data_IF_930370890721
#
_entry.id   IF_930370890721
#
_cell.length_a   1.000
_cell.length_b   1.000
_cell.length_c   1.000
_cell.angle_alpha   90.00
_cell.angle_beta   90.00
_cell.angle_gamma   90.00
#
_symmetry.space_group_name_H-M   'P 1'
#
loop_
_entity.id
_entity.type
_entity.pdbx_description
1 polymer ?
#
# COMPACT_ATOMS: atom_id res chain seq x y z
N UNK A 1 2.46 -31.27 5.61
CA UNK A 1 0.60 -30.97 5.39
C UNK A 1 0.80 -29.96 3.61
N UNK A 2 -0.39 -29.59 3.08
CA UNK A 2 -0.35 -28.79 1.84
C UNK A 2 0.26 -27.80 1.69
N UNK A 3 1.20 -27.35 1.04
CA UNK A 3 1.48 -26.01 1.01
C UNK A 3 0.54 -24.75 0.54
N UNK A 4 0.10 -23.55 1.72
CA UNK A 4 -0.53 -22.84 0.67
C UNK A 4 -0.03 -22.02 -0.26
N UNK A 5 -0.88 -21.92 -1.39
CA UNK A 5 -0.53 -21.78 -2.81
C UNK A 5 -0.87 -19.84 -2.44
N UNK A 6 0.23 -19.32 -3.05
CA UNK A 6 0.23 -17.95 -3.07
C UNK A 6 0.25 -17.13 -4.57
N UNK A 7 -0.30 -16.61 -4.59
CA UNK A 7 -0.39 -15.45 -6.32
C UNK A 7 0.36 -13.96 -5.53
N UNK A 8 1.16 -13.82 -6.57
CA UNK A 8 1.32 -12.46 -6.10
C UNK A 8 1.59 -11.54 -7.15
N UNK A 9 0.90 -10.35 -6.93
CA UNK A 9 0.32 -9.03 -7.70
C UNK A 9 1.36 -8.34 -7.26
N UNK A 10 2.04 -8.10 -8.36
CA UNK A 10 3.76 -7.43 -8.55
C UNK A 10 4.84 -7.91 -7.90
N UNK A 11 5.15 -9.19 -8.28
CA UNK A 11 6.30 -9.72 -7.61
C UNK A 11 7.39 -8.50 -7.66
N UNK A 12 7.55 -8.26 -8.96
CA UNK A 12 9.29 -7.06 -9.21
C UNK A 12 9.25 -5.99 -8.44
N UNK A 13 8.18 -5.67 -7.59
CA UNK A 13 8.04 -4.49 -7.03
C UNK A 13 9.15 -5.12 -5.47
N UNK A 14 8.96 -3.67 -4.76
CA UNK A 14 9.82 -4.04 -3.12
C UNK A 14 9.34 -4.86 -2.10
N UNK A 15 7.90 -4.83 -1.86
CA UNK A 15 7.00 -5.67 -1.77
C UNK A 15 7.40 -7.19 -2.20
N UNK A 16 7.05 -7.15 -3.48
CA UNK A 16 6.91 -8.61 -4.12
C UNK A 16 8.28 -9.45 -4.28
N UNK A 17 9.18 -8.57 -4.05
CA UNK A 17 10.75 -9.58 -3.63
C UNK A 17 10.82 -9.73 -2.64
N UNK A 18 10.74 -9.22 -1.84
CA UNK A 18 10.57 -9.72 -0.33
C UNK A 18 9.79 -10.59 0.10
N UNK A 19 8.70 -10.56 -0.41
CA UNK A 19 7.62 -11.56 -0.50
C UNK A 19 8.29 -13.03 -0.68
N UNK A 20 8.71 -13.29 -1.83
CA UNK A 20 9.42 -14.04 -2.61
C UNK A 20 10.57 -14.46 -1.87
N UNK A 21 11.29 -13.84 -1.17
CA UNK A 21 12.41 -14.37 -0.14
C UNK A 21 11.41 -15.09 1.30
N UNK A 22 10.50 -14.47 1.59
CA UNK A 22 9.57 -15.07 2.88
C UNK A 22 9.24 -16.44 2.61
N UNK A 23 8.74 -16.51 1.23
CA UNK A 23 8.49 -17.76 0.64
C UNK A 23 9.65 -19.17 0.61
N UNK A 24 10.34 -18.54 0.44
CA UNK A 24 12.17 -19.36 0.11
C UNK A 24 12.45 -19.97 1.32
N UNK A 25 12.30 -18.93 2.55
CA UNK A 25 12.99 -19.37 4.07
C UNK A 25 11.55 -20.26 4.55
N UNK A 26 10.66 -20.36 3.69
CA UNK A 26 9.51 -21.24 4.32
C UNK A 26 8.60 -21.95 3.52
N UNK A 27 9.33 -22.67 2.61
CA UNK A 27 9.30 -23.31 1.43
C UNK A 27 8.40 -24.76 1.72
N UNK A 28 8.85 -25.40 3.00
CA UNK A 28 8.14 -26.24 3.63
C UNK A 28 6.44 -26.02 3.55
N UNK A 29 6.11 -24.66 4.00
CA UNK A 29 4.64 -23.95 4.37
C UNK A 29 3.95 -23.61 2.74
N UNK A 30 4.88 -22.53 2.25
CA UNK A 30 4.60 -21.92 1.03
C UNK A 30 4.84 -22.11 -0.58
N UNK A 31 3.98 -21.99 -1.80
CA UNK A 31 4.37 -22.13 -2.92
C UNK A 31 4.00 -21.24 -3.55
N UNK A 32 4.77 -20.82 -4.67
CA UNK A 32 4.35 -19.25 -5.79
C UNK A 32 3.37 -20.18 -6.77
N UNK A 33 2.02 -19.70 -6.76
CA UNK A 33 1.18 -20.13 -7.94
C UNK A 33 1.15 -19.74 -9.19
N UNK A 34 1.22 -17.84 -8.68
CA UNK A 34 1.35 -17.06 -10.06
C UNK A 34 2.20 -15.81 -9.57
N UNK A 35 2.73 -15.21 -10.12
CA UNK A 35 3.47 -14.27 -9.97
C UNK A 35 2.99 -13.16 -11.31
N UNK A 36 3.03 -11.57 -10.63
CA UNK A 36 2.43 -10.47 -11.92
C UNK A 36 3.58 -9.51 -11.87
N UNK A 37 4.01 -9.23 -13.09
CA UNK A 37 4.72 -7.51 -13.03
C UNK A 37 3.87 -6.63 -13.83
N UNK A 38 4.23 -5.64 -14.13
CA UNK A 38 3.93 -4.77 -15.48
C UNK A 38 4.52 -4.37 -16.74
N UNK A 39 5.97 -3.96 -16.10
CA UNK A 39 6.77 -4.00 -17.61
C UNK A 39 8.33 -4.64 -17.25
N UNK A 40 8.37 -4.70 -16.31
CA UNK A 40 9.84 -5.77 -15.74
C UNK A 40 9.99 -6.71 -16.30
N UNK A 41 9.91 -7.63 -17.40
CA UNK A 41 9.75 -8.61 -18.35
C UNK A 41 10.61 -9.59 -17.55
N UNK A 42 11.94 -9.31 -17.73
CA UNK A 42 13.66 -10.04 -17.46
C UNK A 42 13.70 -10.32 -16.25
N UNK A 43 13.05 -9.40 -14.94
CA UNK A 43 13.04 -9.97 -13.86
C UNK A 43 11.82 -10.71 -13.55
N UNK A 44 10.84 -10.84 -14.20
CA UNK A 44 9.80 -11.49 -13.74
C UNK A 44 9.95 -12.67 -14.64
N UNK A 45 10.49 -13.09 -15.53
CA UNK A 45 11.01 -14.22 -16.35
C UNK A 45 12.38 -14.99 -15.65
N UNK A 46 13.28 -14.01 -14.60
CA UNK A 46 14.49 -14.27 -13.72
C UNK A 46 13.49 -15.60 -12.69
N UNK A 47 12.55 -14.83 -12.02
CA UNK A 47 11.98 -15.05 -10.83
C UNK A 47 10.75 -15.81 -11.05
N UNK A 48 10.23 -16.61 -12.35
CA UNK A 48 9.52 -17.43 -12.91
C UNK A 48 10.17 -18.86 -12.88
N UNK A 49 11.75 -19.27 -13.47
CA UNK A 49 12.78 -19.78 -13.30
C UNK A 49 13.27 -20.85 -12.25
N UNK A 50 13.15 -19.41 -10.74
CA UNK A 50 13.32 -19.87 -9.64
C UNK A 50 12.26 -20.34 -9.26
N UNK A 51 11.12 -20.39 -9.44
CA UNK A 51 10.01 -20.30 -8.18
C UNK A 51 9.03 -21.45 -9.03
N UNK A 52 9.35 -21.43 -10.20
CA UNK A 52 8.35 -22.26 -11.03
C UNK A 52 6.83 -22.41 -11.11
N UNK A 53 6.32 -21.08 -10.85
CA UNK A 53 4.90 -20.68 -11.05
C UNK A 53 3.77 -21.35 -11.71
N UNK A 54 3.00 -22.22 -11.85
CA UNK A 54 2.00 -22.56 -12.04
C UNK A 54 1.56 -21.83 -13.44
N UNK A 55 1.66 -20.02 -13.56
CA UNK A 55 1.53 -19.08 -14.18
C UNK A 55 2.34 -17.40 -14.00
N UNK A 56 2.31 -17.27 -14.78
CA UNK A 56 2.82 -15.84 -14.82
C UNK A 56 1.87 -14.81 -15.52
N UNK A 57 2.20 -13.82 -15.08
CA UNK A 57 0.80 -12.24 -15.94
C UNK A 57 2.03 -11.07 -16.24
N UNK A 58 1.76 -10.84 -17.25
CA UNK A 58 2.45 -9.56 -17.47
C UNK A 58 1.04 -8.44 -17.91
N UNK A 59 0.94 -7.13 -17.39
CA UNK A 59 0.22 -6.49 -17.44
C UNK A 59 0.43 -5.38 -18.55
N UNK A 60 1.19 -5.62 -18.78
CA UNK A 60 2.02 -4.62 -20.47
C UNK A 60 1.61 -5.54 -21.18
N UNK A 61 0.65 -5.89 -22.44
CA UNK A 61 0.57 -6.31 -23.67
C UNK A 61 1.34 -6.66 -24.48
N UNK A 62 2.13 -5.48 -24.78
CA UNK A 62 3.02 -5.09 -25.24
C UNK A 62 4.60 -5.70 -25.09
N UNK A 63 4.62 -6.52 -23.70
CA UNK A 63 5.56 -7.08 -23.43
C UNK A 63 4.97 -8.61 -23.65
N UNK A 64 4.04 -9.25 -23.77
CA UNK A 64 3.77 -10.50 -24.26
C UNK A 64 4.93 -11.77 -24.78
N UNK A 65 5.09 -11.13 -25.91
CA UNK A 65 6.22 -11.82 -26.75
C UNK A 65 7.71 -12.04 -26.40
N UNK A 66 8.06 -10.80 -25.34
CA UNK A 66 9.51 -11.03 -24.93
C UNK A 66 9.50 -11.90 -24.13
N UNK A 67 8.42 -11.95 -23.07
CA UNK A 67 8.16 -12.55 -21.97
C UNK A 67 7.80 -14.16 -22.46
N UNK A 68 7.46 -14.09 -23.55
CA UNK A 68 6.99 -16.03 -24.24
C UNK A 68 8.35 -16.20 -24.46
N UNK A 69 9.06 -15.76 -25.03
CA UNK A 69 9.96 -16.16 -25.69
C UNK A 69 11.30 -15.85 -24.92
N UNK A 70 11.56 -15.48 -23.14
CA UNK A 70 11.85 -15.72 -22.44
C UNK A 70 12.03 -17.04 -21.51
N UNK A 71 10.80 -17.33 -21.70
CA UNK A 71 9.80 -18.86 -21.09
C UNK A 71 9.98 -20.24 -21.89
N UNK A 72 10.31 -19.82 -22.87
CA UNK A 72 10.16 -20.90 -24.05
C UNK A 72 10.73 -22.41 -23.72
N UNK A 73 11.75 -22.49 -22.89
CA UNK A 73 12.29 -23.60 -22.14
C UNK A 73 11.78 -23.73 -20.83
N UNK A 74 10.63 -23.41 -20.46
CA UNK A 74 9.69 -23.90 -19.26
C UNK A 74 8.03 -23.47 -19.34
N UNK A 75 8.08 -24.64 -20.32
CA UNK A 75 6.17 -25.46 -21.47
C UNK A 75 5.35 -25.22 -20.23
N UNK A 76 5.62 -25.81 -18.91
CA UNK A 76 4.74 -25.83 -17.93
C UNK A 76 4.14 -24.47 -17.11
N UNK A 77 4.86 -23.33 -17.51
CA UNK A 77 4.46 -22.12 -16.83
C UNK A 77 3.73 -21.59 -18.15
N UNK A 78 2.29 -21.52 -17.36
CA UNK A 78 0.92 -20.96 -18.38
C UNK A 78 1.89 -19.08 -18.33
N UNK A 79 1.36 -18.47 -19.35
CA UNK A 79 1.60 -16.98 -19.51
C UNK A 79 0.46 -16.21 -20.45
N UNK A 80 0.11 -15.12 -19.19
CA UNK A 80 -1.00 -14.28 -19.81
C UNK A 80 -0.59 -12.75 -19.77
N UNK A 81 -1.41 -11.86 -20.48
CA UNK A 81 -0.72 -10.61 -20.71
C UNK A 81 -2.22 -9.73 -20.66
N UNK A 82 -2.15 -8.70 -19.98
CA UNK A 82 -3.44 -7.55 -20.07
C UNK A 82 -3.69 -7.35 -18.78
N UNK A 83 -4.44 -6.15 -18.17
CA UNK A 83 -5.77 -6.17 -17.07
C UNK A 83 -6.40 -7.34 -16.50
N UNK A 84 -7.26 -7.65 -17.78
CA UNK A 84 -8.58 -8.60 -17.79
C UNK A 84 -7.41 -10.17 -17.17
N UNK A 85 -6.53 -10.09 -17.45
CA UNK A 85 -5.66 -11.60 -17.20
C UNK A 85 -5.26 -11.27 -15.66
N UNK A 86 -5.23 -10.37 -15.08
CA UNK A 86 -4.80 -9.94 -13.64
C UNK A 86 -5.78 -10.38 -12.59
N UNK A 87 -7.48 -10.31 -13.45
CA UNK A 87 -8.42 -10.50 -12.71
C UNK A 87 -8.74 -11.93 -12.57
N UNK A 88 -8.41 -12.45 -13.79
CA UNK A 88 -9.12 -13.90 -13.98
C UNK A 88 -7.98 -14.82 -12.78
N UNK A 89 -6.80 -14.27 -12.89
CA UNK A 89 -5.91 -15.41 -12.42
C UNK A 89 -5.74 -15.30 -11.12
N UNK A 90 -6.51 -14.38 -10.20
CA UNK A 90 -6.78 -14.52 -9.26
C UNK A 90 -7.97 -15.26 -8.39
N UNK A 91 -8.61 -15.63 -9.52
CA UNK A 91 -9.81 -16.31 -9.49
C UNK A 91 -9.57 -18.01 -8.84
N UNK A 92 -8.14 -18.14 -9.97
CA UNK A 92 -8.12 -19.93 -10.19
C UNK A 92 -8.10 -20.57 -8.83
N UNK A 93 -8.48 -21.66 -8.45
CA UNK A 93 -8.87 -22.84 -8.25
C UNK A 93 -7.62 -22.71 -6.89
N UNK A 94 -6.53 -23.10 -7.39
CA UNK A 94 -5.69 -23.76 -6.25
C UNK A 94 -5.07 -22.60 -5.57
N UNK A 95 -5.26 -20.89 -5.75
CA UNK A 95 -4.87 -20.17 -4.78
C UNK A 95 -5.62 -20.18 -3.49
N UNK A 96 -4.62 -20.27 -2.71
CA UNK A 96 -5.25 -19.55 -0.92
C UNK A 96 -5.52 -18.33 -1.11
N UNK A 97 -4.40 -17.78 -0.95
CA UNK A 97 -3.92 -16.33 -0.37
C UNK A 97 -3.54 -15.22 -2.28
N UNK A 98 -4.11 -14.27 -1.61
CA UNK A 98 -3.59 -13.12 -2.68
C UNK A 98 -2.65 -11.89 -2.25
N UNK A 99 -1.34 -11.84 -2.62
CA UNK A 99 -0.81 -10.89 -1.87
C UNK A 99 -1.21 -9.66 -2.99
N UNK A 100 -1.74 -8.73 -2.69
CA UNK A 100 -2.21 -7.36 -3.81
C UNK A 100 -1.01 -6.38 -3.08
N UNK A 101 0.09 -6.31 -4.22
CA UNK A 101 1.46 -5.84 -4.00
C UNK A 101 1.82 -4.85 -5.16
N UNK A 102 0.60 -4.77 -6.11
CA UNK A 102 0.82 -3.29 -7.19
C UNK A 102 0.58 -1.85 -6.80
N UNK A 103 0.57 -0.82 -7.26
CA UNK A 103 1.00 0.54 -6.93
C UNK A 103 -0.70 1.13 -7.07
N UNK A 104 -0.87 2.04 -6.17
CA UNK A 104 -2.19 2.97 -7.08
C UNK A 104 -3.41 2.32 -7.54
N UNK A 105 -4.21 2.80 -7.91
CA UNK A 105 -5.60 2.16 -8.34
C UNK A 105 -5.83 0.46 -9.21
N UNK A 106 -4.37 0.05 -9.61
CA UNK A 106 -4.52 -1.18 -10.57
C UNK A 106 -5.07 -1.80 -9.81
N UNK A 107 -4.85 -1.93 -8.25
CA UNK A 107 -4.83 -3.07 -7.49
C UNK A 107 -5.99 -3.79 -7.15
N UNK A 108 -7.44 -2.39 -7.50
CA UNK A 108 -8.96 -2.36 -6.96
C UNK A 108 -9.50 -3.47 -7.75
N UNK A 109 -9.33 -3.27 -9.25
CA UNK A 109 -9.72 -4.91 -9.82
C UNK A 109 -9.48 -6.21 -9.50
N UNK A 110 -8.63 -6.64 -9.43
CA UNK A 110 -7.90 -7.62 -8.90
C UNK A 110 -8.33 -8.01 -7.19
N UNK A 111 -8.16 -7.33 -6.83
CA UNK A 111 -8.62 -7.37 -5.25
C UNK A 111 -9.81 -7.73 -5.07
N UNK A 112 -10.96 -7.25 -5.64
CA UNK A 112 -12.25 -7.45 -5.92
C UNK A 112 -12.62 -8.70 -6.60
N UNK A 113 -12.28 -9.22 -7.33
CA UNK A 113 -12.20 -10.47 -8.12
C UNK A 113 -11.68 -11.85 -7.18
N UNK A 114 -10.40 -11.27 -6.18
CA UNK A 114 -9.97 -12.13 -5.87
C UNK A 114 -11.05 -12.53 -4.48
N UNK A 115 -11.60 -11.58 -3.45
CA UNK A 115 -12.12 -11.52 -2.52
C UNK A 115 -13.69 -12.10 -3.18
N UNK A 116 -14.61 -11.94 -3.91
CA UNK A 116 -15.44 -12.51 -4.84
C UNK A 116 -14.85 -13.86 -5.09
N UNK A 117 -13.89 -14.66 -5.42
CA UNK A 117 -13.47 -15.66 -5.71
C UNK A 117 -12.90 -16.61 -4.66
N UNK A 118 -13.37 -16.26 -2.71
CA UNK A 118 -12.96 -16.37 -1.69
C UNK A 118 -11.37 -16.50 -1.23
N UNK A 119 -10.47 -15.77 -1.62
CA UNK A 119 -9.17 -15.55 -1.64
C UNK A 119 -9.18 -14.72 -0.26
N UNK A 120 -8.16 -15.27 0.55
CA UNK A 120 -7.59 -14.58 1.42
C UNK A 120 -6.49 -13.29 1.31
N UNK A 121 -6.68 -12.56 0.90
CA UNK A 121 -6.41 -11.27 1.22
C UNK A 121 -4.81 -10.47 1.88
N UNK A 122 -3.88 -10.74 1.04
CA UNK A 122 -2.64 -9.60 2.19
C UNK A 122 -2.32 -8.59 1.58
N UNK A 123 -3.24 -7.73 1.64
CA UNK A 123 -3.35 -6.27 1.61
C UNK A 123 -1.69 -5.53 1.81
N UNK A 124 -1.10 -5.13 0.62
CA UNK A 124 -0.03 -3.98 0.55
C UNK A 124 -0.26 -3.45 -0.27
N UNK A 125 -0.61 -2.79 -1.06
CA UNK A 125 -1.61 -2.10 -2.25
C UNK A 125 -3.10 -1.17 -1.37
N UNK A 126 -2.11 -0.14 -0.27
CA UNK A 126 -3.25 0.61 0.92
C UNK A 126 -4.03 1.61 -0.43
N UNK A 127 -3.77 1.85 -1.69
CA UNK A 127 -4.59 2.55 -2.37
C UNK A 127 -5.75 1.73 -3.11
N UNK A 128 -6.37 0.91 -2.68
CA UNK A 128 -7.57 -0.23 -2.80
C UNK A 128 -8.12 0.25 -1.47
N UNK A 129 -8.03 0.03 -0.32
CA UNK A 129 -8.95 1.32 0.76
C UNK A 129 -9.35 2.21 0.66
N UNK A 130 -8.08 2.83 0.06
CA UNK A 130 -8.28 4.60 -0.39
C UNK A 130 -8.93 4.86 -1.12
N UNK A 131 -9.56 4.39 -2.34
CA UNK A 131 -10.35 4.46 -3.37
C UNK A 131 -11.29 4.10 -2.85
N UNK A 132 -11.70 2.99 -2.49
CA UNK A 132 -12.98 2.21 -2.48
C UNK A 132 -13.03 1.18 -1.09
N UNK A 133 -12.49 1.86 -0.06
CA UNK A 133 -12.37 1.24 1.21
C UNK A 133 -13.92 0.77 1.73
N UNK A 134 -15.01 1.38 2.20
CA UNK A 134 -16.40 0.94 1.89
C UNK A 134 -16.60 -0.66 1.14
N UNK A 135 -16.63 -0.32 -0.20
CA UNK A 135 -16.72 -1.13 -1.12
C UNK A 135 -16.28 -2.52 -0.68
N UNK A 136 -14.91 -2.32 -0.87
CA UNK A 136 -13.75 -3.70 -0.58
C UNK A 136 -14.32 -4.20 1.00
N UNK A 137 -14.46 -3.41 1.97
CA UNK A 137 -14.86 -4.28 3.21
C UNK A 137 -16.57 -4.40 3.27
N UNK A 138 -17.12 -4.32 2.51
CA UNK A 138 -18.64 -4.41 2.47
C UNK A 138 -18.41 -6.25 1.60
N UNK A 139 -17.27 -6.13 0.55
CA UNK A 139 -16.87 -7.42 -0.18
C UNK A 139 -16.68 -8.35 0.75
N UNK A 140 -15.79 -8.00 1.53
CA UNK A 140 -15.07 -8.93 2.19
C UNK A 140 -16.02 -9.67 3.57
N UNK A 141 -16.83 -8.57 4.16
CA UNK A 141 -17.95 -9.36 5.43
C UNK A 141 -18.75 -10.42 4.35
N UNK A 142 -19.44 -10.14 3.16
CA UNK A 142 -20.05 -10.09 2.21
C UNK A 142 -20.07 -12.25 2.02
N UNK A 143 -18.38 -12.12 1.59
CA UNK A 143 -17.78 -13.19 1.13
C UNK A 143 -16.96 -14.30 2.38
N UNK A 144 -16.89 -13.34 3.12
CA UNK A 144 -16.77 -14.04 4.64
C UNK A 144 -15.10 -14.09 4.63
N UNK A 145 -14.48 -13.17 3.31
CA UNK A 145 -13.04 -13.26 3.36
C UNK A 145 -11.91 -12.30 4.30
N UNK A 146 -10.68 -12.74 4.90
CA UNK A 146 -9.99 -11.77 5.57
C UNK A 146 -9.16 -10.86 4.90
N UNK A 147 -8.86 -9.67 5.31
CA UNK A 147 -7.95 -8.72 4.94
C UNK A 147 -7.19 -8.59 5.74
N UNK A 148 -5.89 -9.33 5.67
CA UNK A 148 -4.50 -9.13 6.70
C UNK A 148 -3.48 -8.17 6.11
N UNK A 149 -3.62 -7.03 7.11
CA UNK A 149 -2.39 -5.97 6.67
C UNK A 149 -1.31 -6.22 6.67
N UNK A 150 -0.63 -5.57 5.28
CA UNK A 150 1.10 -6.03 4.58
C UNK A 150 1.83 -5.02 5.28
N UNK A 151 1.20 -3.46 5.26
CA UNK A 151 2.20 -2.09 5.58
C UNK A 151 2.07 -2.35 6.69
N UNK A 152 3.56 -2.25 7.23
CA UNK A 152 4.08 -1.74 8.33
C UNK A 152 3.33 -1.62 10.01
N UNK A 153 2.80 -0.17 9.87
CA UNK A 153 1.60 -0.07 10.77
C UNK A 153 0.79 -0.14 11.04
N UNK A 154 0.04 -1.16 9.53
CA UNK A 154 -1.36 -1.77 9.81
C UNK A 154 -1.38 -2.81 10.09
N UNK A 155 0.24 -3.87 9.73
CA UNK A 155 0.41 -5.13 10.66
C UNK A 155 0.49 -4.70 12.05
N UNK A 156 1.37 -3.87 12.42
CA UNK A 156 1.55 -3.64 13.75
C UNK A 156 0.15 -2.79 14.57
N UNK A 157 -0.74 -2.33 14.13
CA UNK A 157 -1.98 -2.29 15.16
C UNK A 157 -2.74 -3.95 15.11
N UNK A 158 -2.64 -4.36 14.29
CA UNK A 158 -3.52 -5.72 14.00
C UNK A 158 -2.83 -6.91 14.82
N UNK A 159 -1.72 -6.84 15.09
CA UNK A 159 -0.93 -7.68 16.01
C UNK A 159 -1.29 -6.73 17.39
N UNK A 160 -1.24 -5.56 17.88
CA UNK A 160 -1.85 -4.89 18.67
C UNK A 160 -3.31 -5.46 19.39
N UNK A 161 -4.16 -5.98 18.16
CA UNK A 161 -5.23 -6.23 18.32
C UNK A 161 -5.46 -8.07 18.47
N UNK A 162 -4.51 -8.39 18.23
CA UNK A 162 -4.78 -10.20 17.86
C UNK A 162 -5.13 -10.27 19.62
N UNK A 163 -6.09 -10.93 19.97
CA UNK A 163 -6.59 -11.51 21.56
C UNK A 163 -6.74 -10.31 22.20
N UNK A 164 -7.98 -9.68 21.63
CA UNK A 164 -7.85 -8.67 22.53
C UNK A 164 -9.75 -8.67 22.45
N UNK A 165 -10.10 -9.45 21.66
CA UNK A 165 -11.62 -9.54 21.74
C UNK A 165 -12.65 -8.80 21.71
N UNK A 166 -13.28 -8.05 22.06
CA UNK A 166 -14.42 -7.14 21.97
C UNK A 166 -13.82 -6.12 23.06
N UNK A 167 -12.47 -5.92 23.18
CA UNK A 167 -12.44 -4.65 24.05
C UNK A 167 -11.87 -3.60 23.10
N UNK A 168 -12.52 -2.41 24.20
CA UNK A 168 -12.73 -0.80 23.08
C UNK A 168 -11.59 -0.26 22.91
N UNK A 169 -11.47 -0.31 21.60
CA UNK A 169 -10.19 0.98 21.34
C UNK A 169 -10.81 2.21 21.49
N UNK A 170 -9.73 2.99 22.28
CA UNK A 170 -9.84 4.45 22.41
C UNK A 170 -9.36 5.26 21.01
N UNK A 171 -8.36 4.98 20.64
CA UNK A 171 -7.52 5.53 19.89
C UNK A 171 -6.05 4.59 18.91
N UNK A 172 -6.47 4.67 17.78
CA UNK A 172 -4.88 3.81 17.42
C UNK A 172 -4.04 5.58 16.70
N UNK A 173 -3.01 4.64 17.58
CA UNK A 173 -1.67 5.39 17.21
C UNK A 173 -1.02 5.21 16.28
N UNK A 174 -0.84 5.58 15.16
CA UNK A 174 -0.14 5.33 13.94
C UNK A 174 1.36 6.68 13.59
N UNK A 175 2.12 5.84 13.83
CA UNK A 175 3.41 6.36 13.80
C UNK A 175 4.30 6.42 12.17
N UNK A 176 4.52 7.73 12.04
CA UNK A 176 5.76 7.77 10.93
C UNK A 176 6.92 8.32 10.90
N UNK A 177 7.66 8.31 10.08
CA UNK A 177 9.19 8.55 10.17
C UNK A 177 8.90 10.17 10.25
N UNK A 178 8.40 10.94 9.60
CA UNK A 178 8.35 11.90 9.21
C UNK A 178 8.67 12.64 7.79
N UNK A 179 9.48 11.56 7.46
CA UNK A 179 10.06 11.96 5.69
C UNK A 179 11.33 12.61 6.20
N UNK A 180 11.99 12.43 4.82
CA UNK A 180 13.72 13.71 4.82
C UNK A 180 12.74 15.23 5.48
N UNK A 181 11.62 15.89 5.34
CA UNK A 181 11.56 17.04 5.26
C UNK A 181 11.24 17.59 6.64
N UNK A 182 10.94 16.89 7.91
CA UNK A 182 10.36 17.22 8.72
C UNK A 182 11.04 18.26 9.32
N UNK A 183 12.22 18.69 9.42
CA UNK A 183 13.05 19.85 9.72
C UNK A 183 13.23 21.38 9.00
N UNK A 184 12.55 20.96 7.83
CA UNK A 184 12.28 22.09 6.54
C UNK A 184 11.73 23.20 6.52
N UNK A 185 12.39 24.57 6.79
CA UNK A 185 11.55 25.28 6.51
C UNK A 185 10.76 25.46 5.43
N UNK A 186 9.77 26.08 5.41
CA UNK A 186 8.84 26.39 3.86
C UNK A 186 9.54 27.24 2.94
N UNK A 187 10.45 28.01 2.73
CA UNK A 187 11.65 28.54 2.35
C UNK A 187 12.26 27.13 1.72
N UNK A 188 12.64 26.36 2.52
CA UNK A 188 13.49 25.48 2.00
C UNK A 188 12.56 24.61 1.16
N UNK A 189 11.50 24.05 1.97
CA UNK A 189 10.52 23.46 0.78
C UNK A 189 10.01 23.70 -0.36
N UNK A 190 9.98 25.10 -0.15
CA UNK A 190 10.04 25.80 -1.67
C UNK A 190 11.16 25.38 -3.05
N UNK A 191 12.47 25.23 -2.41
CA UNK A 191 13.61 24.46 -3.27
C UNK A 191 13.79 23.06 -3.45
N UNK A 192 13.14 22.38 -2.57
CA UNK A 192 13.02 20.72 -3.06
C UNK A 192 13.08 20.13 -4.18
N UNK A 193 14.03 19.57 -4.85
CA UNK A 193 14.21 18.74 -5.33
C UNK A 193 13.81 17.09 -5.63
N UNK A 194 13.70 16.62 -6.37
CA UNK A 194 13.30 15.20 -7.00
C UNK A 194 14.55 14.27 -5.96
N UNK A 195 15.62 14.83 -6.33
CA UNK A 195 17.05 14.29 -5.73
C UNK A 195 16.70 14.28 -3.98
N UNK A 196 16.61 15.28 -3.72
CA UNK A 196 16.21 15.48 -2.29
C UNK A 196 15.39 14.62 -1.66
N UNK A 197 14.19 14.37 -2.34
CA UNK A 197 12.98 13.59 -1.58
C UNK A 197 13.04 12.60 -1.58
N UNK A 198 13.54 12.03 -3.10
CA UNK A 198 14.31 10.37 -2.93
C UNK A 198 15.14 9.91 -1.66
N UNK A 199 15.68 11.21 -0.86
CA UNK A 199 16.39 10.22 0.25
C UNK A 199 16.05 10.19 1.35
N UNK A 200 15.11 8.86 1.30
CA UNK A 200 14.75 8.60 2.38
C UNK A 200 15.69 7.83 3.74
N UNK A 201 15.21 8.51 5.10
CA UNK A 201 16.17 8.67 6.19
C UNK A 201 16.41 7.14 6.60
N UNK A 202 15.58 5.99 6.07
CA UNK A 202 14.96 4.90 6.99
C UNK A 202 15.09 3.60 5.98
N UNK A 203 13.92 4.29 4.82
CA UNK A 203 13.27 2.99 4.15
C UNK A 203 14.21 2.99 2.89
N UNK A 204 14.35 1.88 2.05
CA UNK A 204 14.50 1.73 0.28
C UNK A 204 13.42 1.36 -0.14
N UNK A 205 12.28 2.46 -0.45
CA UNK A 205 11.93 2.26 -0.68
C UNK A 205 11.49 2.47 -2.41
N UNK A 206 10.02 2.33 -3.08
CA UNK A 206 10.15 3.08 -4.66
C UNK A 206 9.86 4.34 -4.53
N UNK A 207 10.15 5.03 -5.65
CA UNK A 207 10.03 6.28 -6.49
C UNK A 207 8.77 7.04 -5.29
N UNK A 208 7.73 6.55 -6.10
CA UNK A 208 6.62 6.95 -5.88
C UNK A 208 6.05 6.95 -3.97
N UNK A 209 6.28 6.04 -3.37
CA UNK A 209 5.82 5.70 -1.73
C UNK A 209 7.38 7.08 -1.26
N UNK A 210 8.12 6.97 -1.77
CA UNK A 210 9.25 8.04 -1.51
C UNK A 210 8.79 9.48 -1.36
N UNK A 211 8.36 10.40 -2.02
CA UNK A 211 7.30 11.16 -2.71
C UNK A 211 6.26 11.16 -1.98
N UNK A 212 5.36 10.07 -1.47
CA UNK A 212 4.61 10.09 -0.43
C UNK A 212 4.82 10.34 0.91
N UNK A 213 5.86 9.87 1.44
CA UNK A 213 6.28 9.86 2.34
C UNK A 213 6.80 11.41 2.42
N UNK A 214 7.72 12.12 1.94
CA UNK A 214 8.14 13.30 2.12
C UNK A 214 7.00 14.66 1.76
N UNK A 215 6.25 13.84 1.25
CA UNK A 215 4.27 15.16 1.61
C UNK A 215 3.76 15.02 2.72
N UNK A 216 4.34 13.07 3.41
CA UNK A 216 3.22 12.80 4.39
C UNK A 216 1.58 12.99 3.48
N UNK A 217 1.73 12.36 2.64
CA UNK A 217 0.37 11.69 1.63
C UNK A 217 0.10 10.04 2.25
N UNK A 218 1.50 9.49 1.82
CA UNK A 218 1.56 8.32 2.25
C UNK A 218 1.01 7.93 3.58
N UNK A 219 1.14 8.85 4.92
CA UNK A 219 0.81 8.96 6.12
C UNK A 219 -0.83 8.98 5.89
N UNK A 220 -1.05 10.00 5.21
CA UNK A 220 -2.68 10.44 5.03
C UNK A 220 -3.24 8.91 4.76
N UNK A 221 -2.71 8.51 3.27
CA UNK A 221 -3.38 7.24 3.37
C UNK A 221 -3.41 6.26 3.74
N UNK A 222 -2.77 5.97 4.86
CA UNK A 222 -2.32 5.17 6.05
C UNK A 222 -3.78 5.25 7.16
N UNK A 223 -3.70 6.63 7.29
CA UNK A 223 -5.01 6.85 7.94
C UNK A 223 -6.46 6.67 7.68
N UNK A 224 -6.34 6.63 6.20
CA UNK A 224 -7.82 5.92 5.61
C UNK A 224 -7.99 4.67 5.25
N UNK A 225 -6.32 3.59 4.95
CA UNK A 225 -6.61 2.27 5.04
C UNK A 225 -6.67 2.18 6.88
N UNK A 226 -6.35 2.82 8.24
CA UNK A 226 -6.98 2.45 9.79
C UNK A 226 -7.99 2.40 9.68
N UNK A 227 -8.69 3.73 8.93
CA UNK A 227 -10.40 3.63 9.42
C UNK A 227 -10.88 2.23 8.79
N UNK A 228 -10.92 2.17 7.60
CA UNK A 228 -10.94 0.28 6.95
C UNK A 228 -11.26 -0.65 7.66
N UNK A 229 -9.51 -1.02 7.79
CA UNK A 229 -9.22 -2.05 8.52
C UNK A 229 -9.94 -2.27 9.59
N UNK A 230 -10.11 -1.52 10.92
CA UNK A 230 -10.28 -1.76 11.62
C UNK A 230 -11.15 -1.10 12.03
N UNK A 231 -12.08 -0.91 11.61
CA UNK A 231 -13.81 0.08 11.71
C UNK A 231 -13.58 1.17 12.94
N UNK A 232 -12.66 1.84 13.17
CA UNK A 232 -12.34 2.86 13.66
C UNK A 232 -12.92 4.38 13.26
N UNK A 233 -13.40 5.59 13.63
CA UNK A 233 -13.56 6.71 13.37
C UNK A 233 -12.40 7.41 13.02
N UNK A 234 -12.15 8.36 11.75
CA UNK A 234 -10.87 9.11 11.64
C UNK A 234 -10.21 9.85 12.36
N UNK A 235 -11.21 10.69 13.45
CA UNK A 235 -11.07 11.31 14.79
C UNK A 235 -10.40 10.67 16.08
N UNK A 236 -10.64 9.21 15.70
CA UNK A 236 -9.51 8.00 16.60
C UNK A 236 -8.37 7.58 16.33
N UNK A 237 -7.81 8.28 15.57
CA UNK A 237 -6.44 8.02 14.47
C UNK A 237 -5.29 9.25 14.98
N UNK A 238 -5.03 9.04 16.02
CA UNK A 238 -3.86 10.15 16.44
C UNK A 238 -2.32 9.57 15.23
N UNK A 239 -1.86 10.67 14.79
CA UNK A 239 -0.04 10.57 13.73
C UNK A 239 0.69 11.15 14.93
N UNK A 240 1.33 10.28 15.00
CA UNK A 240 2.67 10.36 15.64
C UNK A 240 3.69 10.22 15.35
N UNK A 241 4.95 11.47 14.74
CA UNK A 241 6.10 11.48 14.18
C UNK A 241 7.28 10.51 15.05
N UNK A 242 7.99 9.60 14.66
CA UNK A 242 8.65 8.54 14.99
C UNK A 242 9.80 8.56 14.48
N UNK A 243 10.83 9.26 14.10
CA UNK A 243 11.94 9.29 13.32
C UNK A 243 12.64 8.08 13.09
N UNK A 244 12.88 7.29 14.69
CA UNK A 244 13.53 6.47 14.51
C UNK A 244 13.26 4.86 13.57
N UNK A 245 12.01 5.11 13.71
CA UNK A 245 10.71 3.86 12.89
C UNK A 245 11.06 2.75 13.66
N UNK A 246 11.21 2.36 15.21
CA UNK A 246 11.37 1.58 16.01
C UNK A 246 9.91 0.67 16.22
N UNK A 247 8.95 1.89 16.67
CA UNK A 247 7.64 1.48 17.17
C UNK A 247 7.05 1.66 16.00
N UNK A 248 6.36 0.54 15.88
CA UNK A 248 5.84 0.60 13.63
C UNK A 248 4.41 1.35 13.67
N UNK A 249 3.51 0.93 14.98
CA UNK A 249 2.12 1.54 15.88
C UNK A 249 1.40 0.99 16.72
N UNK A 250 1.08 1.93 17.64
CA UNK A 250 0.40 1.28 18.79
C UNK A 250 -0.98 1.77 19.13
N UNK A 251 -2.15 1.01 19.56
CA UNK A 251 -3.35 1.05 20.30
C UNK A 251 -3.98 1.21 20.88
N UNK A 252 -4.32 2.31 21.84
CA UNK A 252 -4.66 2.83 23.31
C UNK A 252 -6.25 2.30 23.39
N UNK A 253 -6.66 1.75 24.53
CA UNK A 253 -7.31 1.05 25.21
C UNK A 253 -8.32 2.30 25.94
N UNK A 254 -9.89 2.30 26.01
CA UNK A 254 -10.31 2.88 26.86
C UNK A 254 -10.24 2.51 28.53
N UNK A 255 -9.25 1.79 28.81
CA UNK A 255 -8.36 1.70 30.53
C UNK A 255 -7.51 2.62 30.41
N UNK A 256 -7.10 3.10 29.24
CA UNK A 256 -5.45 4.02 29.19
C UNK A 256 -3.98 3.08 28.92
N UNK A 257 -4.71 1.45 28.89
CA UNK A 257 -3.35 1.10 28.62
C UNK A 257 -3.05 1.19 26.89
N UNK A 258 -1.88 0.91 26.89
CA UNK A 258 -1.08 1.44 25.30
C UNK A 258 -0.20 0.04 24.88
N UNK A 259 -0.93 -0.63 24.15
CA UNK A 259 -0.10 -1.56 23.12
C UNK A 259 0.59 -1.17 21.57
N UNK A 260 1.38 -1.84 21.71
CA UNK A 260 2.76 -1.02 20.57
C UNK A 260 3.30 -2.26 20.24
N UNK A 261 3.46 -2.34 18.62
CA UNK A 261 4.66 -3.34 17.88
C UNK A 261 6.12 -2.82 18.04
N UNK A 262 6.78 -3.07 18.21
CA UNK A 262 8.15 -2.89 18.13
C UNK A 262 8.81 -3.39 17.04
N UNK A 263 10.13 -3.18 16.62
CA UNK A 263 10.78 -3.81 15.12
C UNK A 263 11.92 -3.18 14.39
N UNK A 264 12.59 -4.04 13.56
CA UNK A 264 13.51 -3.12 13.29
C UNK A 264 12.51 -3.29 11.85
N UNK A 265 13.06 -2.27 11.09
CA UNK A 265 12.34 -1.70 9.83
C UNK A 265 12.44 -2.83 8.74
N UNK A 266 12.26 -3.66 8.75
CA UNK A 266 11.75 -5.20 7.58
C UNK A 266 10.99 -5.42 7.39
N UNK A 267 10.71 -5.16 5.99
CA UNK A 267 9.09 -5.62 5.56
C UNK A 267 8.75 -7.25 5.20
N UNK A 268 9.97 -7.85 5.16
CA UNK A 268 9.59 -9.40 5.56
C UNK A 268 8.78 -9.66 7.20
N UNK A 269 8.96 -8.99 7.58
CA UNK A 269 7.74 -9.37 9.34
C UNK A 269 6.48 -9.25 8.86
N UNK A 270 5.92 -7.87 8.31
CA UNK A 270 4.09 -7.90 8.06
C UNK A 270 4.60 -8.64 6.98
N UNK A 271 4.89 -9.26 5.97
CA UNK A 271 4.49 -9.85 4.87
C UNK A 271 4.56 -11.46 5.57
N UNK A 272 5.36 -11.87 6.17
CA UNK A 272 5.34 -13.20 7.20
C UNK A 272 4.36 -13.37 7.87
N UNK A 273 3.87 -12.30 8.81
CA UNK A 273 2.65 -12.54 9.71
C UNK A 273 1.20 -12.39 8.79
N UNK A 274 1.31 -11.39 7.83
CA UNK A 274 0.12 -11.67 7.22
C UNK A 274 -0.15 -13.60 6.84
N UNK A 275 1.28 -14.04 5.73
CA UNK A 275 0.98 -15.57 5.05
C UNK A 275 0.59 -16.52 6.53
N UNK A 276 1.73 -16.42 7.88
CA UNK A 276 1.06 -17.31 8.46
C UNK A 276 0.30 -17.07 9.40
N UNK A 277 -0.43 -16.03 9.97
CA UNK A 277 -1.15 -15.68 11.16
C UNK A 277 -2.48 -17.00 11.39
N UNK A 278 -2.32 -17.50 12.24
CA UNK A 278 -1.84 -16.63 14.01
C UNK A 278 -0.60 -16.81 14.29
N UNK A 279 -0.07 -17.87 13.40
CA UNK A 279 1.03 -17.84 13.84
C UNK A 279 2.71 -17.40 13.54
N UNK A 280 3.72 -17.05 14.31
CA UNK A 280 4.53 -16.31 14.31
C UNK A 280 5.50 -17.45 14.01
N UNK A 281 6.25 -16.73 12.62
CA UNK A 281 7.13 -18.05 12.27
C UNK A 281 8.94 -17.25 12.58
N UNK A 282 9.74 -18.48 12.40
CA UNK A 282 11.06 -17.60 12.49
C UNK A 282 11.63 -16.49 11.36
N UNK A 283 12.32 -15.54 11.40
CA UNK A 283 12.53 -15.13 10.46
C UNK A 283 13.80 -14.58 10.60
N UNK A 284 15.04 -14.56 9.44
CA UNK A 284 16.32 -14.20 9.43
C UNK A 284 16.63 -12.77 9.56
N UNK A 285 16.20 -11.65 10.18
CA UNK A 285 16.31 -10.31 10.25
C UNK A 285 17.07 -9.92 12.08
N UNK A 286 18.09 -8.96 11.63
CA UNK A 286 18.59 -8.42 12.80
C UNK A 286 17.55 -8.52 13.74
N UNK A 287 17.73 -8.73 15.36
CA UNK A 287 16.88 -8.29 16.58
C UNK A 287 16.85 -6.86 17.37
N UNK A 288 15.88 -6.14 17.18
CA UNK A 288 15.35 -4.69 17.59
C UNK A 288 16.48 -4.80 19.07
N UNK A 289 17.66 -3.92 19.48
CA UNK A 289 18.01 -3.57 20.59
C UNK A 289 17.90 -2.25 21.17
N UNK A 290 17.22 -2.44 22.07
CA UNK A 290 16.49 -1.08 22.73
C UNK A 290 17.50 -0.13 23.16
N UNK A 291 18.99 -0.62 23.57
CA UNK A 291 19.29 0.33 23.89
C UNK A 291 20.19 1.37 22.99
N UNK A 292 20.20 1.04 21.88
CA UNK A 292 21.16 1.60 20.51
C UNK A 292 20.10 2.83 21.07
N UNK A 293 18.91 3.27 20.73
CA UNK A 293 18.63 4.28 20.34
C UNK A 293 17.27 4.63 21.19
N UNK A 294 17.15 6.35 21.46
CA UNK A 294 16.33 6.79 22.11
C UNK A 294 14.74 6.28 21.69
N UNK A 295 13.59 6.36 22.17
CA UNK A 295 12.25 6.33 21.32
C UNK A 295 11.52 7.57 21.13
N UNK A 296 11.60 8.27 20.79
CA UNK A 296 11.02 9.93 20.13
C UNK A 296 9.70 9.87 19.71
N UNK A 297 8.73 11.13 19.84
CA UNK A 297 7.69 11.06 19.12
C UNK A 297 7.04 12.24 19.27
N UNK A 298 6.78 13.28 18.01
CA UNK A 298 6.32 14.66 17.92
C UNK A 298 5.17 14.49 17.02
N UNK A 299 4.08 15.82 17.28
CA UNK A 299 3.33 16.11 16.84
C UNK A 299 3.52 16.05 15.13
N UNK A 300 2.55 15.89 14.24
CA UNK A 300 2.72 16.34 12.53
C UNK A 300 2.48 17.76 12.58
N UNK A 301 3.23 18.32 11.74
CA UNK A 301 2.76 19.63 11.12
C UNK A 301 1.98 19.77 9.93
N UNK A 302 1.06 19.86 10.11
CA UNK A 302 -0.38 19.68 8.95
C UNK A 302 -0.47 21.11 8.52
N UNK A 303 -0.26 22.09 9.12
CA UNK A 303 0.21 23.91 8.20
C UNK A 303 1.48 22.77 6.79
N UNK A 304 2.60 22.79 7.41
CA UNK A 304 3.36 22.41 6.53
C UNK A 304 3.38 21.17 5.62
N UNK A 305 2.62 20.22 5.91
CA UNK A 305 2.75 19.19 5.15
C UNK A 305 0.99 18.52 5.07
N UNK A 306 0.72 19.75 4.14
CA UNK A 306 -1.12 20.34 3.79
C UNK A 306 -1.78 18.44 3.06
N UNK A 307 -0.93 17.79 2.86
CA UNK A 307 -1.08 16.70 2.50
C UNK A 307 -2.18 15.67 2.69
N UNK A 308 -1.26 15.97 4.43
CA UNK A 308 -1.81 14.92 5.21
C UNK A 308 -2.80 15.61 6.04
N UNK A 309 -3.02 16.80 5.73
CA UNK A 309 -4.54 17.66 6.53
C UNK A 309 -5.34 17.15 4.99
N UNK A 310 -5.15 16.85 4.29
CA UNK A 310 -6.59 17.06 3.18
C UNK A 310 -6.90 15.88 3.02
N UNK A 311 -5.65 14.62 3.30
CA UNK A 311 -6.32 13.11 3.14
C UNK A 311 -7.10 12.63 4.63
N UNK A 312 -6.92 13.44 5.67
CA UNK A 312 -8.23 13.60 7.05
C UNK A 312 -9.33 14.63 6.34
N UNK A 313 -9.83 15.26 5.43
CA UNK A 313 -10.53 16.49 5.09
C UNK A 313 -11.20 15.60 4.25
N UNK A 314 -10.40 14.37 3.18
CA UNK A 314 -11.21 13.59 2.41
C UNK A 314 -11.96 12.26 3.36
N UNK A 315 -11.02 11.56 3.99
CA UNK A 315 -11.90 10.33 5.06
C UNK A 315 -12.89 11.24 5.92
N UNK A 316 -13.07 12.29 6.11
CA UNK A 316 -14.19 12.81 7.13
C UNK A 316 -14.95 13.28 5.96
N UNK A 317 -15.14 13.56 4.84
CA UNK A 317 -16.39 13.52 3.54
C UNK A 317 -16.97 12.65 3.35
N UNK A 318 -16.25 11.61 3.01
CA UNK A 318 -16.92 10.12 2.59
C UNK A 318 -16.96 9.70 0.97
N UNK A 319 -17.80 9.17 0.96
CA UNK A 319 -17.80 8.55 -0.59
C UNK A 319 -16.88 8.70 -1.19
N UNK A 320 -16.69 8.95 -2.60
CA UNK A 320 -15.41 8.98 -3.36
C UNK A 320 -14.92 10.21 -3.43
N UNK A 321 -14.32 11.20 -2.34
CA UNK A 321 -13.20 11.81 -2.17
C UNK A 321 -11.95 11.18 -1.67
N UNK A 322 -12.03 10.27 -1.11
CA UNK A 322 -10.72 9.78 -1.02
C UNK A 322 -9.98 9.53 -2.12
N UNK A 323 -10.85 8.91 -3.35
CA UNK A 323 -10.64 8.39 -4.52
C UNK A 323 -10.38 9.36 -5.70
N UNK A 324 -10.83 10.72 -5.47
CA UNK A 324 -10.36 12.03 -5.92
C UNK A 324 -8.95 12.57 -5.59
N UNK A 325 -8.61 12.63 -4.04
CA UNK A 325 -7.49 12.87 -3.50
C UNK A 325 -5.94 11.76 -3.84
N UNK A 326 -6.68 10.30 -4.05
CA UNK A 326 -5.37 9.61 -5.13
C UNK A 326 -5.44 9.49 -6.05
N UNK A 327 -6.31 9.74 -6.97
CA UNK A 327 -5.47 10.22 -8.58
C UNK A 327 -5.18 11.62 -8.36
N UNK A 328 -5.61 12.47 -8.04
CA UNK A 328 -4.72 13.75 -8.08
C UNK A 328 -3.27 13.51 -7.39
N UNK A 329 -3.08 12.82 -6.91
CA UNK A 329 -1.84 12.45 -5.72
C UNK A 329 -1.16 11.71 -7.04
N UNK A 330 -1.54 10.73 -7.40
CA UNK A 330 -0.64 9.44 -8.27
C UNK A 330 -0.40 11.12 -9.96
N UNK A 331 -0.40 11.60 -9.94
CA UNK A 331 -0.93 12.94 -10.93
C UNK A 331 0.52 13.98 -10.57
N UNK A 332 0.39 14.42 -9.34
CA UNK A 332 1.34 15.62 -8.90
C UNK A 332 2.62 14.72 -8.27
N UNK A 333 2.33 13.61 -8.14
CA UNK A 333 3.66 12.61 -7.60
C UNK A 333 4.74 12.61 -8.81
N UNK A 334 3.79 11.81 -10.36
CA UNK A 334 4.20 11.73 -10.98
C UNK A 334 4.92 12.90 -11.87
N UNK A 335 4.35 14.08 -11.74
CA UNK A 335 4.51 15.68 -12.54
C UNK A 335 5.39 16.01 -11.76
N UNK A 336 5.69 15.78 -10.12
CA UNK A 336 7.37 16.25 -9.48
C UNK A 336 8.15 15.24 -9.84
N UNK A 337 8.28 14.06 -10.09
CA UNK A 337 9.42 13.19 -10.58
C UNK A 337 9.26 13.15 -11.89
N UNK A 338 8.82 13.69 -12.19
CA UNK A 338 9.39 14.52 -13.88
C UNK A 338 9.69 16.09 -14.38
N UNK A 339 9.65 16.26 -12.94
CA UNK A 339 10.30 18.44 -13.14
C UNK A 339 9.37 19.08 -13.67
N UNK A 340 7.84 18.58 -13.68
CA UNK A 340 6.56 19.46 -14.26
C UNK A 340 5.78 19.85 -12.83
N UNK A 341 6.07 19.33 -11.50
CA UNK A 341 5.49 20.23 -10.90
C UNK A 341 6.25 20.04 -9.36
N UNK A 342 6.28 21.33 -8.97
CA UNK A 342 7.11 21.93 -7.18
C UNK A 342 6.52 21.25 -6.06
N UNK A 343 7.57 21.14 -5.27
CA UNK A 343 6.84 19.92 -4.09
C UNK A 343 5.51 20.88 -3.11
N UNK A 344 5.53 22.04 -3.43
CA UNK A 344 4.41 22.59 -2.47
C UNK A 344 3.05 22.79 -3.55
N UNK A 345 3.74 22.96 -4.40
CA UNK A 345 2.67 23.00 -5.60
C UNK A 345 1.63 21.64 -5.20
N UNK A 346 2.11 20.66 -5.46
CA UNK A 346 1.29 19.25 -5.36
C UNK A 346 0.17 19.26 -4.23
N UNK A 347 0.27 19.65 -2.74
CA UNK A 347 -0.96 19.83 -2.27
C UNK A 347 -2.02 20.95 -3.06
N UNK A 348 -1.49 22.11 -3.89
CA UNK A 348 -2.47 22.65 -4.26
C UNK A 348 -3.30 22.57 -5.62
N UNK A 349 -2.88 21.25 -5.90
CA UNK A 349 -3.36 20.71 -7.11
C UNK A 349 -4.26 19.50 -6.68
N UNK A 350 -3.56 18.86 -5.51
CA UNK A 350 -4.86 18.30 -4.75
C UNK A 350 -6.33 19.12 -4.38
N UNK A 351 -5.82 19.75 -3.60
CA UNK A 351 -6.81 20.65 -3.25
C UNK A 351 -7.77 21.28 -4.04
N UNK A 352 -7.40 22.06 -5.20
CA UNK A 352 -7.98 22.31 -6.12
C UNK A 352 -9.00 21.03 -7.17
N UNK A 353 -8.07 20.01 -7.07
CA UNK A 353 -8.95 18.93 -7.91
C UNK A 353 -10.09 18.64 -7.02
N UNK A 354 -9.71 18.28 -5.51
CA UNK A 354 -11.23 17.86 -4.47
C UNK A 354 -12.24 18.82 -4.76
N UNK A 355 -12.16 19.95 -5.39
CA UNK A 355 -13.08 21.52 -5.01
C UNK A 355 -13.77 21.36 -6.66
N UNK A 356 -12.84 20.64 -7.58
CA UNK A 356 -13.61 20.73 -9.15
C UNK A 356 -13.99 19.35 -9.74
N UNK A 357 -13.99 18.35 -8.83
CA UNK A 357 -14.39 16.98 -9.06
C UNK A 357 -15.87 16.43 -8.96
N UNK A 358 -17.19 16.85 -8.97
CA UNK A 358 -17.98 15.83 -8.40
C UNK A 358 -18.07 15.20 -7.21
N UNK A 359 -18.38 15.08 -6.42
CA UNK A 359 -18.49 14.89 -5.34
C UNK A 359 -19.77 13.46 -5.33
N UNK A 360 -19.68 12.49 -5.08
CA UNK A 360 -20.68 10.83 -5.11
C UNK A 360 -20.38 10.46 -3.49
N UNK A 361 -21.66 10.85 -2.59
CA UNK A 361 -21.43 10.52 -1.34
C UNK A 361 -21.75 8.96 -1.10
N UNK A 362 -22.01 8.00 -2.18
CA UNK A 362 -22.41 6.54 -2.28
C UNK A 362 -21.81 5.79 -3.69
N UNK A 363 -20.53 6.14 -4.02
CA UNK A 363 -20.03 5.49 -5.13
C UNK A 363 -20.03 3.75 -5.20
N UNK A 364 -20.48 3.33 -6.69
CA UNK A 364 -20.33 2.34 -7.10
C UNK A 364 -18.97 1.98 -7.77
N UNK A 365 -18.60 0.44 -7.66
CA UNK A 365 -17.06 0.80 -8.53
C UNK A 365 -17.36 1.11 -9.91
N UNK A 366 -18.14 1.54 -10.74
CA UNK A 366 -18.35 2.21 -11.69
C UNK A 366 -18.01 3.50 -11.75
N UNK A 367 -18.83 4.28 -10.49
CA UNK A 367 -18.53 5.61 -10.15
C UNK A 367 -16.91 6.01 -9.61
N UNK A 368 -16.23 4.58 -9.12
CA UNK A 368 -15.17 5.28 -8.76
C UNK A 368 -13.83 4.95 -9.52
N UNK A 369 -14.32 3.93 -10.85
CA UNK A 369 -13.75 4.41 -12.25
C UNK A 369 -13.96 5.45 -12.67
N UNK A 370 -15.29 6.09 -13.29
CA UNK A 370 -14.89 7.21 -13.33
C UNK A 370 -14.37 8.44 -12.56
N UNK A 371 -14.68 8.42 -11.40
CA UNK A 371 -13.70 9.89 -10.54
C UNK A 371 -12.31 9.50 -10.81
N UNK A 372 -11.98 8.41 -10.92
CA UNK A 372 -10.42 8.29 -10.72
C UNK A 372 -9.70 8.86 -11.89
N UNK A 373 -10.51 8.57 -13.35
CA UNK A 373 -10.62 9.29 -14.43
C UNK A 373 -10.39 10.38 -14.59
N UNK A 374 -11.73 10.68 -14.21
CA UNK A 374 -12.04 12.66 -14.23
C UNK A 374 -10.74 13.32 -13.05
N UNK A 375 -10.80 12.77 -12.21
CA UNK A 375 -9.89 13.22 -10.78
C UNK A 375 -8.29 13.63 -11.87
N UNK A 376 -7.73 12.33 -12.51
CA UNK A 376 -6.53 12.54 -13.63
C UNK A 376 -6.40 13.61 -14.44
N UNK A 377 -7.74 13.75 -14.70
CA UNK A 377 -7.59 14.77 -16.43
C UNK A 377 -8.08 15.89 -15.49
N UNK A 378 -8.12 16.50 -14.35
CA UNK A 378 -8.37 17.97 -13.93
C UNK A 378 -7.11 17.78 -13.02
N UNK A 379 -6.43 16.84 -12.35
CA UNK A 379 -4.68 17.44 -11.72
C UNK A 379 -3.93 17.43 -12.96
N UNK A 380 -4.02 16.90 -13.95
CA UNK A 380 -3.00 16.82 -15.25
C UNK A 380 -3.27 18.31 -15.60
N UNK A 381 -4.42 18.53 -15.93
CA UNK A 381 -4.85 20.15 -16.84
C UNK A 381 -4.16 21.63 -15.52
N UNK A 382 -4.46 21.19 -14.38
CA UNK A 382 -3.84 21.99 -13.46
C UNK A 382 -2.11 22.11 -13.40
N UNK A 383 -1.69 21.41 -13.61
CA UNK A 383 -0.41 20.98 -13.80
C UNK A 383 0.50 22.10 -15.33
N UNK A 384 -0.71 21.64 -16.06
CA UNK A 384 0.03 21.87 -17.72
C UNK A 384 -0.31 23.59 -17.88
N UNK A 385 -1.10 24.25 -17.00
CA UNK A 385 -1.88 25.64 -17.14
C UNK A 385 -0.92 26.24 -16.35
N UNK A 386 0.22 26.09 -15.45
CA UNK A 386 1.01 26.32 -14.89
C UNK A 386 2.44 27.15 -15.60
N UNK A 387 3.02 25.86 -16.26
CA UNK A 387 4.01 25.96 -17.09
C UNK A 387 3.94 27.23 -17.94
#
# INVERSE_FOLDING_TARGET
>A
MKKKQIAILGSTGSIGTQALRVIEEHSELYEVYCITANNKVEELAAQARKFKPAAVVIANEQRYDRLKALLADEPDIKIYAGAKALDEIVEAGPIDMVLTAMVGFAGLSPTIHAIKARKTICLANKETLVVAGQLICELAAQYRMPILPVDSEHSAIFQCLAGEGDNKVEKILLTASGGPFRNFTMEQLAAVTKADALRHPTWDMGAKITIDSATMMNKGFEVIEAKWLFGVDADKIEVLVHPQSIVHSAVQFCDGAVKAQLGVPDMRMPIQYAFSYPDRLHITSERLDLFSHPLEFFKPDTEKFRCLGLAFEAIRKGGNMPCIVNAANEIVNRGFLEDRCGFLQMSDVIEKTMSRVAFDPNPTYDTYVATDEEARRVAAGLIDSRG
#
